data_IF_638112644156
#
_entry.id   IF_638112644156
#
_cell.length_a   1.000
_cell.length_b   1.000
_cell.length_c   1.000
_cell.angle_alpha   90.00
_cell.angle_beta   90.00
_cell.angle_gamma   90.00
#
_symmetry.space_group_name_H-M   'P 1'
#
loop_
_entity.id
_entity.type
_entity.pdbx_description
1 polymer ?
#
# COMPACT_ATOMS: atom_id res chain seq x y z
N UNK A 1 29.12 -19.25 22.66
CA UNK A 1 28.44 -18.33 21.46
C UNK A 1 27.65 -19.49 20.91
N UNK A 2 26.38 -19.37 21.25
CA UNK A 2 25.56 -20.37 20.06
C UNK A 2 24.68 -19.02 19.25
N UNK A 3 25.38 -20.03 17.39
CA UNK A 3 24.48 -19.15 16.38
C UNK A 3 23.36 -18.82 16.60
N UNK A 4 22.32 -19.26 17.88
CA UNK A 4 20.97 -18.88 18.65
C UNK A 4 20.99 -18.20 19.52
N UNK A 5 21.38 -16.84 19.21
CA UNK A 5 21.48 -16.18 20.78
C UNK A 5 20.20 -15.34 20.16
N UNK A 6 19.37 -14.84 21.86
CA UNK A 6 17.87 -13.93 21.76
C UNK A 6 17.99 -13.01 21.10
N UNK A 7 18.96 -12.12 20.55
CA UNK A 7 19.25 -11.54 19.78
C UNK A 7 18.68 -11.61 17.97
N UNK A 8 19.11 -12.95 17.82
CA UNK A 8 19.05 -13.49 16.31
C UNK A 8 17.56 -13.66 16.21
N UNK A 9 16.87 -14.16 17.63
CA UNK A 9 15.56 -14.75 17.38
C UNK A 9 14.56 -13.47 17.54
N UNK A 10 15.24 -12.38 17.89
CA UNK A 10 14.47 -11.31 18.18
C UNK A 10 14.81 -10.42 16.78
N UNK A 11 15.48 -10.65 15.86
CA UNK A 11 16.06 -10.38 14.69
C UNK A 11 14.89 -10.82 13.90
N UNK A 12 14.59 -12.19 13.98
CA UNK A 12 14.14 -12.80 13.13
C UNK A 12 12.91 -12.60 13.17
N UNK A 13 12.43 -12.51 14.02
CA UNK A 13 10.90 -11.83 14.44
C UNK A 13 10.75 -10.81 13.93
N UNK A 14 11.12 -9.72 14.13
CA UNK A 14 11.23 -8.59 13.91
C UNK A 14 11.20 -8.92 12.12
N UNK A 15 11.86 -9.37 11.83
CA UNK A 15 12.12 -9.54 10.19
C UNK A 15 10.89 -9.69 9.39
N UNK A 16 10.10 -11.24 10.39
CA UNK A 16 8.84 -11.69 9.62
C UNK A 16 7.57 -10.65 9.76
N UNK A 17 7.86 -9.75 11.08
CA UNK A 17 6.96 -8.63 11.14
C UNK A 17 6.77 -7.74 10.74
N UNK A 18 7.94 -7.33 10.24
CA UNK A 18 7.56 -6.04 9.13
C UNK A 18 7.92 -6.73 7.63
N UNK A 19 8.02 -7.92 7.46
CA UNK A 19 8.34 -8.61 5.65
C UNK A 19 6.54 -8.60 5.51
N UNK A 20 5.92 -9.60 6.74
CA UNK A 20 4.69 -9.07 6.28
C UNK A 20 3.83 -7.73 5.69
N UNK A 21 3.85 -6.48 6.68
CA UNK A 21 3.54 -5.34 6.01
C UNK A 21 4.26 -5.19 4.59
N UNK A 22 5.50 -5.54 4.34
CA UNK A 22 6.03 -5.66 3.13
C UNK A 22 5.12 -6.23 2.01
N UNK A 23 4.76 -7.59 2.35
CA UNK A 23 3.97 -8.40 1.43
C UNK A 23 2.30 -8.18 1.21
N UNK A 24 2.34 -7.42 2.34
CA UNK A 24 0.91 -6.40 1.76
C UNK A 24 1.01 -5.03 0.71
N UNK A 25 2.11 -4.35 0.70
CA UNK A 25 2.71 -3.96 -0.13
C UNK A 25 2.41 -4.46 -1.10
N UNK A 26 3.90 -5.20 -1.66
CA UNK A 26 3.37 -5.79 -2.61
C UNK A 26 2.44 -7.11 -3.43
N UNK A 27 1.80 -7.15 -2.56
CA UNK A 27 0.22 -7.91 -2.68
C UNK A 27 -0.48 -7.14 -3.63
N UNK A 28 -0.47 -5.67 -2.76
CA UNK A 28 -1.50 -4.70 -3.87
C UNK A 28 -1.11 -4.01 -4.53
N UNK A 29 0.42 -3.92 -5.21
CA UNK A 29 1.06 -3.25 -6.52
C UNK A 29 1.01 -4.49 -7.37
N UNK A 30 1.11 -5.37 -6.98
CA UNK A 30 1.12 -6.87 -8.02
C UNK A 30 -0.24 -7.01 -8.93
N UNK A 31 -1.05 -6.49 -7.76
CA UNK A 31 -2.88 -6.91 -7.96
C UNK A 31 -3.02 -5.82 -8.92
N UNK A 32 -2.76 -4.57 -9.17
CA UNK A 32 -2.59 -3.22 -10.14
C UNK A 32 -2.18 -4.31 -11.35
N UNK A 33 -0.56 -4.50 -11.44
CA UNK A 33 0.18 -4.58 -12.33
C UNK A 33 0.13 -5.87 -13.05
N UNK A 34 -0.41 -7.22 -12.49
CA UNK A 34 -0.63 -8.37 -13.11
C UNK A 34 -2.22 -8.23 -13.76
N UNK A 35 -3.18 -7.06 -13.81
CA UNK A 35 -4.49 -7.31 -14.15
C UNK A 35 -4.36 -6.05 -15.25
N UNK A 36 -3.61 -4.72 -14.99
CA UNK A 36 -3.46 -3.40 -15.75
C UNK A 36 -2.43 -3.59 -16.82
N UNK A 37 -1.37 -4.34 -16.81
CA UNK A 37 -0.34 -4.08 -17.15
C UNK A 37 0.74 -2.97 -17.24
N UNK A 38 0.48 -2.21 -16.48
CA UNK A 38 0.83 -1.48 -16.21
C UNK A 38 1.77 -0.78 -14.90
N UNK A 39 3.07 -0.16 -14.98
CA UNK A 39 4.36 -0.57 -13.67
C UNK A 39 3.96 1.06 -12.96
N UNK A 40 3.43 0.75 -11.59
CA UNK A 40 3.17 2.04 -11.17
C UNK A 40 3.83 2.70 -10.40
N UNK A 41 5.12 3.48 -11.08
CA UNK A 41 6.14 3.32 -10.28
C UNK A 41 5.81 4.78 -9.04
N UNK A 42 4.43 5.45 -9.06
CA UNK A 42 3.87 6.22 -7.78
C UNK A 42 3.24 5.51 -6.98
N UNK A 43 3.13 4.42 -7.00
CA UNK A 43 2.06 3.65 -6.01
C UNK A 43 2.86 4.08 -4.54
N UNK A 44 3.55 4.11 -4.64
CA UNK A 44 4.61 4.06 -2.80
C UNK A 44 4.46 5.93 -2.47
N UNK A 45 4.18 6.42 -3.54
CA UNK A 45 3.67 7.89 -3.00
C UNK A 45 1.93 7.63 -2.98
N UNK A 46 1.47 6.62 -2.92
CA UNK A 46 -0.16 6.71 -2.49
C UNK A 46 0.19 6.38 -1.06
N UNK A 47 0.93 5.74 -0.49
CA UNK A 47 1.26 5.19 0.91
C UNK A 47 2.00 6.59 1.48
N UNK A 48 2.81 7.79 1.05
CA UNK A 48 2.67 8.66 1.52
C UNK A 48 1.93 9.45 1.47
N UNK A 49 0.21 9.51 0.92
CA UNK A 49 -0.42 10.66 0.90
C UNK A 49 -1.36 9.72 2.25
N UNK A 50 -1.41 8.35 1.89
CA UNK A 50 -2.15 7.62 3.07
C UNK A 50 -1.65 7.66 4.65
N UNK A 51 0.11 8.17 4.75
CA UNK A 51 0.69 8.33 6.18
C UNK A 51 0.25 9.86 6.10
N UNK A 52 -0.08 10.91 5.74
CA UNK A 52 -0.08 12.31 6.05
C UNK A 52 -1.74 12.18 6.02
N UNK A 53 -2.86 11.32 5.26
CA UNK A 53 -4.13 11.13 6.00
C UNK A 53 -4.50 11.29 7.20
N UNK A 54 -3.58 10.08 7.56
CA UNK A 54 -3.40 9.09 8.85
C UNK A 54 -3.12 9.77 10.04
N UNK A 55 -1.96 11.22 9.68
CA UNK A 55 -1.25 12.11 10.78
C UNK A 55 -2.37 13.23 10.73
N UNK A 56 -3.25 13.83 9.44
CA UNK A 56 -4.14 14.76 9.73
C UNK A 56 -5.10 14.39 10.52
N UNK A 57 -6.21 13.29 10.20
CA UNK A 57 -7.09 12.60 11.18
C UNK A 57 -6.73 12.53 12.45
N UNK A 58 -5.85 12.01 12.86
CA UNK A 58 -5.91 11.33 14.28
C UNK A 58 -5.16 12.82 15.28
N UNK A 59 -3.79 13.51 14.16
CA UNK A 59 -3.13 14.35 15.43
C UNK A 59 -4.08 15.63 15.31
N UNK A 60 -4.89 16.13 14.07
CA UNK A 60 -5.53 17.54 13.92
C UNK A 60 -7.12 17.81 14.52
N UNK A 61 -7.70 16.30 13.43
CA UNK A 61 -9.02 16.30 13.83
C UNK A 61 -9.69 15.41 15.46
N UNK A 62 -8.56 14.85 15.95
CA UNK A 62 -7.99 14.02 16.77
C UNK A 62 -9.40 12.71 17.11
N UNK A 63 -9.27 12.19 15.36
CA UNK A 63 -10.63 11.03 14.79
C UNK A 63 -9.99 9.79 15.95
N UNK A 64 -11.01 9.17 16.45
CA UNK A 64 -10.35 8.00 17.27
C UNK A 64 -9.23 6.72 15.94
N UNK A 65 -8.43 6.39 16.18
CA UNK A 65 -7.50 5.51 15.29
C UNK A 65 -8.15 4.77 14.01
N UNK A 66 -9.50 3.82 14.58
CA UNK A 66 -9.18 2.85 13.93
C UNK A 66 -11.04 3.62 12.78
N UNK A 67 -11.14 4.65 12.96
CA UNK A 67 -12.46 5.42 12.16
C UNK A 67 -10.81 6.10 11.42
N UNK A 68 -10.05 6.56 11.28
CA UNK A 68 -9.15 7.44 10.50
C UNK A 68 -8.63 6.47 10.10
N UNK A 69 -7.81 5.30 10.16
CA UNK A 69 -7.72 4.12 9.71
C UNK A 69 -8.40 3.71 8.36
N UNK A 70 -9.83 3.57 8.65
CA UNK A 70 -11.38 3.09 7.65
C UNK A 70 -11.11 4.59 6.57
N UNK A 71 -11.19 5.58 7.31
CA UNK A 71 -11.45 7.06 6.37
C UNK A 71 -10.07 6.94 5.17
N UNK A 72 -8.77 6.76 6.12
CA UNK A 72 -7.56 6.72 5.07
C UNK A 72 -7.57 5.30 4.08
N UNK A 73 -8.21 4.29 4.17
CA UNK A 73 -8.30 3.05 3.49
C UNK A 73 -8.98 3.49 2.23
N UNK A 74 -10.38 3.87 2.83
CA UNK A 74 -10.97 4.38 1.58
C UNK A 74 -10.60 5.21 0.70
N UNK A 75 -10.04 6.71 1.52
CA UNK A 75 -9.51 7.94 0.80
C UNK A 75 -8.52 7.36 -0.35
N UNK A 76 -7.30 6.73 0.11
CA UNK A 76 -6.37 6.22 -0.52
C UNK A 76 -6.75 5.34 -1.75
N UNK A 77 -8.05 4.37 -1.58
CA UNK A 77 -8.45 3.51 -2.56
C UNK A 77 -9.28 4.54 -3.25
N UNK A 78 -9.72 5.60 -3.12
CA UNK A 78 -10.57 6.34 -3.96
C UNK A 78 -9.33 7.26 -5.07
N UNK A 79 -7.97 7.88 -4.07
CA UNK A 79 -7.10 8.22 -4.69
C UNK A 79 -6.08 7.08 -5.77
N UNK A 80 -6.35 6.29 -5.66
CA UNK A 80 -6.01 4.81 -6.54
C UNK A 80 -6.57 4.78 -7.66
N UNK A 81 -8.28 4.94 -7.57
CA UNK A 81 -8.94 5.13 -8.82
C UNK A 81 -8.84 6.15 -9.46
N UNK A 82 -8.58 7.34 -8.82
CA UNK A 82 -8.22 8.65 -9.72
C UNK A 82 -7.08 8.68 -10.48
N UNK A 83 -6.51 8.09 -9.96
CA UNK A 83 -4.99 8.04 -10.25
C UNK A 83 -4.94 7.30 -11.61
N UNK A 84 -5.81 6.12 -11.45
CA UNK A 84 -6.29 5.47 -12.91
C UNK A 84 -6.39 6.11 -14.04
N UNK A 85 -7.78 6.68 -13.42
CA UNK A 85 -8.74 7.09 -14.64
C UNK A 85 -8.29 8.39 -14.89
N UNK A 86 -7.63 9.49 -14.44
CA UNK A 86 -6.54 10.41 -14.48
C UNK A 86 -5.24 10.49 -15.75
N UNK A 87 -4.71 9.31 -14.90
CA UNK A 87 -3.16 9.28 -15.67
C UNK A 87 -3.15 8.09 -16.75
N UNK A 88 -3.34 6.78 -15.86
CA UNK A 88 -3.11 5.36 -16.20
C UNK A 88 -4.22 4.98 -17.44
N UNK A 89 -5.60 5.13 -17.39
CA UNK A 89 -6.13 5.01 -18.08
C UNK A 89 -6.48 5.56 -20.06
N UNK A 90 -5.77 7.14 -20.16
CA UNK A 90 -5.40 7.68 -21.29
C UNK A 90 -3.86 6.78 -22.21
N UNK A 91 -3.00 6.27 -20.94
CA UNK A 91 -1.77 5.59 -21.25
C UNK A 91 -1.81 3.69 -21.74
N UNK A 92 -3.02 3.31 -21.52
CA UNK A 92 -3.11 2.18 -21.95
C UNK A 92 -2.91 1.49 -22.79
N UNK A 93 -2.88 2.51 -24.54
CA UNK A 93 -2.33 2.29 -25.35
C UNK A 93 -1.18 2.62 -25.90
N UNK A 94 -0.29 3.73 -25.00
CA UNK A 94 0.77 4.24 -25.30
C UNK A 94 2.18 2.98 -25.02
N UNK A 95 3.47 3.09 -25.17
CA UNK A 95 4.41 2.55 -25.62
C UNK A 95 4.72 2.46 -23.83
N UNK A 96 5.31 1.03 -23.41
CA UNK A 96 5.69 1.20 -22.15
C UNK A 96 5.99 2.13 -21.61
N UNK A 97 7.30 2.51 -22.15
CA UNK A 97 8.10 4.01 -21.61
C UNK A 97 7.45 4.93 -21.45
N UNK A 98 6.24 5.44 -22.41
CA UNK A 98 5.68 6.27 -21.66
C UNK A 98 4.95 6.34 -20.78
N UNK A 99 4.50 5.40 -20.03
CA UNK A 99 3.19 5.03 -18.84
C UNK A 99 4.75 4.92 -17.88
N UNK A 100 5.61 4.53 -17.85
CA UNK A 100 6.64 4.63 -16.59
C UNK A 100 7.37 5.97 -16.90
N UNK A 101 7.50 6.71 -17.50
CA UNK A 101 7.44 8.19 -17.45
C UNK A 101 6.22 8.75 -17.35
N UNK A 102 5.07 8.70 -17.64
CA UNK A 102 4.23 9.66 -16.87
C UNK A 102 4.25 9.51 -15.26
N UNK A 103 3.69 7.93 -14.88
CA UNK A 103 4.20 7.45 -13.76
C UNK A 103 5.15 8.23 -12.86
N UNK A 104 6.25 7.59 -13.26
CA UNK A 104 7.49 8.91 -12.62
C UNK A 104 7.34 10.30 -12.50
N UNK A 105 6.58 10.70 -13.65
CA UNK A 105 6.09 12.49 -13.51
C UNK A 105 4.81 12.43 -12.26
N UNK A 106 3.93 11.57 -12.06
CA UNK A 106 3.30 11.65 -11.11
C UNK A 106 3.99 11.71 -9.75
N UNK A 107 4.80 10.68 -9.53
CA UNK A 107 5.80 10.78 -8.68
C UNK A 107 6.35 12.02 -7.73
N UNK A 108 7.07 12.66 -9.06
CA UNK A 108 7.29 14.04 -8.85
C UNK A 108 6.79 15.42 -8.03
N UNK A 109 5.41 15.32 -8.99
CA UNK A 109 4.04 16.18 -8.71
C UNK A 109 3.74 15.42 -7.37
N UNK A 110 3.72 14.53 -7.04
CA UNK A 110 2.75 14.12 -5.68
C UNK A 110 4.25 14.89 -4.35
N UNK A 111 5.14 14.27 -4.79
CA UNK A 111 6.63 14.69 -3.48
C UNK A 111 6.65 16.33 -3.56
N UNK A 112 6.55 16.74 -5.19
CA UNK A 112 6.38 18.48 -4.56
C UNK A 112 5.37 18.85 -3.76
N UNK A 113 4.25 18.11 -4.18
CA UNK A 113 2.53 18.78 -3.86
C UNK A 113 3.17 18.71 -2.36
N UNK A 114 3.29 17.53 -1.98
CA UNK A 114 3.48 17.24 -0.21
C UNK A 114 4.37 18.30 -0.10
N UNK A 115 5.47 18.15 -0.58
CA UNK A 115 6.40 19.31 -0.03
C UNK A 115 6.20 20.69 0.26
N UNK A 116 5.32 21.12 -0.44
CA UNK A 116 4.73 22.58 -0.30
C UNK A 116 3.55 22.72 0.06
N UNK A 117 2.85 21.68 0.41
CA UNK A 117 1.59 21.43 1.36
C UNK A 117 2.25 21.30 2.84
N UNK A 118 2.76 20.87 2.94
CA UNK A 118 3.20 19.88 4.30
C UNK A 118 4.68 20.24 4.91
N UNK A 119 5.41 20.78 4.36
CA UNK A 119 6.65 20.84 4.76
C UNK A 119 7.51 19.70 4.77
N UNK A 120 8.64 19.98 4.97
CA UNK A 120 9.94 19.28 4.59
C UNK A 120 10.19 18.26 5.96
N UNK A 121 9.53 18.41 7.38
CA UNK A 121 9.67 17.97 8.20
C UNK A 121 9.33 16.66 8.80
N UNK A 122 9.71 16.14 9.19
CA UNK A 122 9.45 14.43 9.90
C UNK A 122 8.35 14.71 11.25
N UNK A 123 7.14 14.37 10.36
CA UNK A 123 6.02 14.09 11.25
C UNK A 123 5.11 12.88 11.87
N UNK A 124 5.63 13.00 13.33
CA UNK A 124 5.21 11.48 13.85
C UNK A 124 3.83 11.53 14.31
N UNK A 125 2.77 10.51 14.89
CA UNK A 125 1.51 10.48 14.88
C UNK A 125 1.47 10.16 16.71
N UNK A 126 3.04 10.42 17.32
CA UNK A 126 3.18 10.72 18.93
C UNK A 126 2.45 9.23 19.74
N UNK A 127 1.99 8.29 18.97
CA UNK A 127 1.48 6.87 19.42
C UNK A 127 2.75 6.04 19.75
N UNK A 128 3.10 6.14 21.46
CA UNK A 128 4.07 5.02 21.80
C UNK A 128 3.17 3.49 22.05
N UNK A 129 2.54 2.65 21.53
CA UNK A 129 2.54 1.23 22.06
C UNK A 129 3.48 0.82 22.78
N UNK A 130 2.79 -0.18 23.81
CA UNK A 130 3.94 -0.98 24.84
C UNK A 130 4.88 -1.90 23.94
N UNK A 131 5.91 -1.93 24.37
CA UNK A 131 6.63 -3.01 24.26
C UNK A 131 6.89 -4.21 25.12
N UNK A 132 6.12 -5.37 24.07
CA UNK A 132 5.99 -6.48 24.93
C UNK A 132 7.24 -7.29 25.74
N UNK A 133 7.97 -7.51 26.84
CA UNK A 133 8.86 -8.21 26.88
C UNK A 133 8.63 -9.95 27.21
N UNK A 134 8.92 -10.53 26.07
CA UNK A 134 8.75 -11.96 26.10
C UNK A 134 10.27 -12.53 26.21
N UNK A 135 10.66 -13.07 27.35
CA UNK A 135 11.40 -14.54 27.38
C UNK A 135 12.94 -13.86 27.19
N UNK A 136 13.14 -12.22 27.37
CA UNK A 136 14.22 -11.26 27.14
C UNK A 136 13.96 -10.65 25.93
N UNK A 137 13.46 -10.92 24.95
CA UNK A 137 13.13 -10.65 23.57
C UNK A 137 12.48 -9.16 23.85
N UNK A 138 12.76 -8.10 23.00
CA UNK A 138 11.23 -6.64 23.18
C UNK A 138 10.86 -7.13 21.54
N UNK A 139 9.64 -7.10 21.70
CA UNK A 139 8.23 -6.85 20.84
C UNK A 139 7.92 -5.86 20.53
N UNK A 140 7.88 -4.81 19.25
CA UNK A 140 7.13 -3.78 19.50
C UNK A 140 5.37 -4.31 19.30
N UNK A 141 4.79 -3.73 20.10
CA UNK A 141 2.44 -3.89 20.07
C UNK A 141 2.74 -3.23 18.88
N UNK A 142 3.22 -2.23 18.06
CA UNK A 142 2.94 -1.70 16.97
C UNK A 142 3.17 -3.04 15.71
N UNK A 143 4.24 -3.39 15.84
CA UNK A 143 4.69 -4.57 14.78
C UNK A 143 4.26 -5.33 14.65
N UNK A 144 3.36 -6.19 15.98
CA UNK A 144 2.36 -7.49 15.82
C UNK A 144 1.21 -6.85 15.58
N UNK A 145 0.70 -5.67 15.51
CA UNK A 145 -0.47 -5.14 15.48
C UNK A 145 -0.55 -4.86 13.86
N UNK A 146 0.73 -4.18 13.22
CA UNK A 146 0.88 -4.03 11.93
C UNK A 146 0.79 -5.69 10.97
N UNK A 147 1.77 -6.47 11.52
CA UNK A 147 1.41 -8.05 11.23
C UNK A 147 0.29 -8.50 10.86
N UNK A 148 -0.45 -8.61 11.80
CA UNK A 148 -1.84 -8.90 12.10
C UNK A 148 -2.67 -8.01 11.16
N UNK A 149 -2.64 -7.05 11.38
CA UNK A 149 -3.44 -6.40 10.04
C UNK A 149 -3.35 -6.53 8.81
N UNK A 150 -1.83 -6.70 8.57
CA UNK A 150 -1.49 -6.93 7.14
C UNK A 150 -1.88 -8.43 6.70
N UNK A 151 -1.59 -9.48 7.63
CA UNK A 151 -2.06 -10.99 7.61
C UNK A 151 -3.61 -10.95 6.95
N UNK A 152 -4.56 -10.20 8.00
CA UNK A 152 -6.10 -9.86 7.20
C UNK A 152 -6.08 -9.37 6.06
N UNK A 153 -5.66 -8.54 5.97
CA UNK A 153 -5.44 -7.80 4.90
C UNK A 153 -5.42 -8.81 3.52
N UNK A 154 -4.33 -9.53 3.80
CA UNK A 154 -3.35 -10.29 2.61
C UNK A 154 -4.66 -11.61 2.35
N UNK A 155 -4.97 -12.08 3.46
CA UNK A 155 -6.48 -13.04 3.79
C UNK A 155 -7.86 -12.51 2.77
N UNK A 156 -8.23 -11.72 3.20
CA UNK A 156 -9.44 -11.01 2.68
C UNK A 156 -9.37 -11.05 1.31
N UNK A 157 -8.17 -9.98 0.88
CA UNK A 157 -7.80 -10.31 -0.67
C UNK A 157 -7.54 -11.76 -1.43
N UNK A 158 -7.28 -12.66 -0.80
CA UNK A 158 -6.99 -14.12 -1.54
C UNK A 158 -8.62 -14.53 -1.38
N UNK A 159 -9.73 -14.14 -0.28
CA UNK A 159 -10.85 -14.55 -0.55
C UNK A 159 -11.83 -14.03 -1.55
N UNK A 160 -11.25 -12.71 -1.24
CA UNK A 160 -12.09 -11.54 -2.30
C UNK A 160 -11.62 -12.49 -4.15
N UNK A 161 -10.35 -12.62 -4.31
CA UNK A 161 -9.85 -13.57 -5.40
C UNK A 161 -10.63 -14.49 -5.47
N UNK A 162 -10.78 -15.35 -4.40
CA UNK A 162 -10.65 -17.18 -4.93
C UNK A 162 -12.63 -17.20 -4.41
N UNK A 163 -13.02 -16.51 -3.94
CA UNK A 163 -14.39 -16.67 -3.51
C UNK A 163 -15.64 -15.60 -4.05
N UNK A 164 -15.21 -14.68 -5.23
CA UNK A 164 -16.54 -13.71 -5.62
C UNK A 164 -16.17 -13.50 -7.27
N UNK A 165 -17.25 -13.23 -7.78
CA UNK A 165 -17.40 -13.45 -9.18
C UNK A 165 -16.47 -12.30 -10.08
N UNK A 166 -16.30 -10.77 -9.36
CA UNK A 166 -15.01 -10.27 -9.64
C UNK A 166 -14.06 -10.38 -9.12
N UNK A 167 -13.44 -10.81 -8.58
CA UNK A 167 -12.04 -11.60 -8.04
C UNK A 167 -11.60 -12.54 -9.21
N UNK A 168 -12.76 -13.50 -9.84
CA UNK A 168 -12.37 -14.30 -10.82
C UNK A 168 -12.13 -13.96 -12.34
N UNK A 169 -13.00 -12.75 -12.36
CA UNK A 169 -13.02 -12.22 -13.18
C UNK A 169 -11.52 -11.12 -13.57
N UNK A 170 -10.92 -10.26 -11.81
CA UNK A 170 -10.06 -10.18 -12.22
C UNK A 170 -8.27 -11.12 -12.55
N UNK A 171 -9.01 -12.45 -11.75
CA UNK A 171 -7.83 -13.32 -12.09
C UNK A 171 -7.74 -14.02 -13.76
N UNK A 172 -9.12 -13.67 -14.46
CA UNK A 172 -9.42 -13.81 -16.07
C UNK A 172 -8.22 -13.56 -16.58
N UNK A 173 -8.75 -11.92 -16.65
CA UNK A 173 -8.23 -10.84 -17.19
C UNK A 173 -6.54 -10.70 -16.94
N UNK A 174 -6.05 -11.29 -15.73
CA UNK A 174 -4.34 -11.17 -15.78
C UNK A 174 -3.59 -12.84 -16.14
N UNK A 175 -5.18 -13.18 -16.37
CA UNK A 175 -4.13 -14.16 -17.57
C UNK A 175 -4.19 -14.47 -19.20
N UNK A 176 -5.23 -13.52 -19.60
CA UNK A 176 -5.34 -12.90 -21.36
C UNK A 176 -6.21 -12.34 -20.78
N UNK A 177 -5.90 -10.66 -21.41
CA UNK A 177 -6.49 -9.21 -21.01
C UNK A 177 -7.46 -9.16 -22.39
N UNK A 178 -6.68 -9.55 -23.67
CA UNK A 178 -7.59 -9.67 -24.92
C UNK A 178 -8.49 -10.58 -25.17
N UNK A 179 -8.94 -11.50 -24.83
CA UNK A 179 -9.85 -12.57 -24.74
C UNK A 179 -11.04 -11.93 -24.06
N UNK A 180 -10.78 -11.22 -22.91
CA UNK A 180 -12.09 -10.64 -21.85
C UNK A 180 -12.91 -9.83 -22.03
N UNK A 181 -12.71 -9.27 -23.08
CA UNK A 181 -13.70 -8.15 -23.78
C UNK A 181 -14.33 -9.03 -24.56
N UNK A 182 -14.61 -10.56 -25.10
CA UNK A 182 -14.78 -10.84 -26.02
C UNK A 182 -16.22 -11.96 -24.93
N UNK A 183 -15.54 -12.47 -23.67
CA UNK A 183 -16.76 -12.64 -22.51
C UNK A 183 -16.96 -12.26 -22.30
N UNK A 184 -17.70 -10.72 -22.43
CA UNK A 184 -18.63 -10.11 -22.23
C UNK A 184 -18.34 -9.21 -20.82
N UNK A 185 -17.35 -9.12 -20.24
CA UNK A 185 -16.62 -8.58 -19.38
C UNK A 185 -16.16 -7.13 -19.87
N UNK A 186 -16.67 -6.62 -18.77
CA UNK A 186 -15.91 -4.85 -19.21
C UNK A 186 -14.32 -4.52 -18.23
N UNK A 187 -13.72 -4.64 -19.22
CA UNK A 187 -12.23 -4.67 -18.70
C UNK A 187 -12.18 -3.07 -17.67
N UNK A 188 -12.40 -2.21 -18.56
CA UNK A 188 -12.87 -0.61 -17.65
C UNK A 188 -13.10 -1.29 -16.07
N UNK A 189 -14.39 -1.70 -16.10
CA UNK A 189 -14.97 -1.62 -14.80
C UNK A 189 -13.81 -2.46 -13.50
N UNK A 190 -13.57 -3.93 -14.24
CA UNK A 190 -12.41 -4.30 -13.37
C UNK A 190 -10.56 -3.59 -12.85
N UNK A 191 -10.57 -3.02 -14.20
CA UNK A 191 -9.02 -1.95 -14.21
C UNK A 191 -9.35 -1.39 -12.47
N UNK A 192 -11.07 -0.37 -12.62
CA UNK A 192 -11.36 0.60 -11.75
C UNK A 192 -11.18 -0.36 -10.33
N UNK A 193 -11.73 -1.37 -10.35
CA UNK A 193 -11.88 -2.30 -9.06
C UNK A 193 -10.81 -2.32 -8.49
N UNK A 194 -9.93 -3.22 -9.20
CA UNK A 194 -8.27 -3.85 -9.14
C UNK A 194 -7.76 -2.19 -8.59
N UNK A 195 -7.89 -1.40 -9.44
CA UNK A 195 -7.01 0.33 -8.81
C UNK A 195 -7.27 0.52 -7.79
N UNK A 196 -8.86 1.08 -7.36
CA UNK A 196 -9.50 0.59 -5.98
C UNK A 196 -8.96 -0.04 -4.86
N UNK A 197 -9.14 -1.18 -5.28
CA UNK A 197 -8.51 -2.44 -4.35
C UNK A 197 -7.15 -2.06 -3.72
N UNK A 198 -6.01 -2.05 -5.01
CA UNK A 198 -4.74 -1.67 -4.63
C UNK A 198 -4.50 -0.36 -4.01
N UNK A 199 -5.10 0.42 -4.20
CA UNK A 199 -5.02 1.98 -3.40
C UNK A 199 -5.44 1.62 -1.92
N UNK A 200 -6.50 0.71 -1.59
CA UNK A 200 -7.33 0.55 -0.38
C UNK A 200 -6.06 -0.58 0.59
N UNK A 201 -5.18 -1.14 -0.44
CA UNK A 201 -4.41 -1.68 0.31
C UNK A 201 -2.84 -1.08 0.56
N UNK A 202 -2.91 -0.14 -0.44
CA UNK A 202 -1.65 1.03 0.07
C UNK A 202 -1.92 1.76 1.04
N UNK A 203 -3.36 2.33 1.32
CA UNK A 203 -4.07 2.88 2.07
C UNK A 203 -4.36 2.15 3.68
N UNK A 204 -4.04 0.91 3.51
CA UNK A 204 -4.30 -0.19 4.79
C UNK A 204 -2.23 -0.37 5.39
N UNK A 205 -1.63 -0.37 4.31
CA UNK A 205 -0.28 -0.46 4.57
C UNK A 205 0.77 0.75 5.37
N UNK A 206 -0.10 2.07 5.08
CA UNK A 206 0.10 3.36 5.12
C UNK A 206 -0.04 3.68 6.55
N UNK A 207 -1.41 3.04 6.98
CA UNK A 207 -2.37 3.21 8.25
C UNK A 207 -1.34 2.27 9.38
N UNK A 208 -0.23 0.91 9.04
CA UNK A 208 1.10 0.13 9.77
C UNK A 208 1.87 0.79 9.87
N UNK A 209 1.93 1.89 8.19
CA UNK A 209 4.04 2.09 8.47
C UNK A 209 4.05 3.28 9.42
N UNK A 210 2.82 4.23 9.48
CA UNK A 210 2.93 5.50 10.17
C UNK A 210 2.75 4.83 11.85
N UNK A 211 2.41 4.23 12.30
CA UNK A 211 2.70 3.49 13.74
C UNK A 211 4.39 3.50 13.94
N UNK A 212 5.17 3.35 13.17
CA UNK A 212 6.50 2.70 12.96
C UNK A 212 7.71 3.96 12.39
N UNK A 213 6.98 4.49 11.18
CA UNK A 213 7.94 5.36 10.97
C UNK A 213 7.34 7.10 10.54
N UNK A 214 8.48 7.57 10.52
CA UNK A 214 7.75 9.41 10.53
C UNK A 214 7.17 9.58 9.18
N UNK A 215 6.39 10.20 9.29
CA UNK A 215 5.85 10.77 7.69
C UNK A 215 7.05 12.22 7.26
N UNK A 216 6.65 11.94 6.34
CA UNK A 216 7.64 12.90 5.32
C UNK A 216 7.60 12.87 3.99
N UNK A 217 7.94 13.84 2.88
CA UNK A 217 6.94 13.73 1.33
C UNK A 217 8.28 12.60 0.60
N UNK A 218 9.63 12.18 1.07
CA UNK A 218 10.21 11.42 0.50
C UNK A 218 9.94 10.29 1.10
N UNK A 219 8.94 9.61 2.19
CA UNK A 219 8.96 8.18 2.75
C UNK A 219 8.42 7.06 1.74
N UNK A 220 8.06 7.75 0.37
CA UNK A 220 7.53 6.76 -0.89
C UNK A 220 9.13 6.13 -1.19
N UNK A 221 9.92 7.00 -1.46
CA UNK A 221 11.26 6.06 -1.80
C UNK A 221 11.86 5.18 -0.89
N UNK A 222 11.36 5.02 0.27
CA UNK A 222 11.90 4.27 1.10
C UNK A 222 11.18 2.82 1.06
N UNK A 223 10.38 2.50 0.22
CA UNK A 223 9.29 1.61 0.36
C UNK A 223 9.00 1.13 -1.37
N UNK A 224 9.58 2.32 -1.87
CA UNK A 224 8.90 1.83 -3.82
C UNK A 224 9.71 0.95 -3.84
N UNK A 225 11.37 1.19 -4.07
CA UNK A 225 11.85 0.03 -4.88
C UNK A 225 11.38 -1.90 -3.86
N UNK A 226 11.09 -1.91 -2.98
CA UNK A 226 11.32 -3.22 -2.04
C UNK A 226 9.68 -3.57 -2.44
N UNK A 227 8.75 -2.63 -2.86
CA UNK A 227 7.33 -3.17 -3.44
C UNK A 227 7.92 -4.19 -4.67
N UNK A 228 8.72 -3.51 -5.23
CA UNK A 228 8.47 -4.16 -6.69
C UNK A 228 9.57 -5.40 -6.69
N UNK A 229 10.13 -5.71 -5.58
CA UNK A 229 11.19 -6.93 -5.87
C UNK A 229 10.06 -8.16 -5.02
#
# INVERSE_FOLDING_TARGET
MGIFDVFLLEALINGILLGGVLALLSLGLNLIFGVIDVVWICYAELIMLGMYGMYFLYTIYHAPIWVAAVICILGVGVLGVMLHVLVIAPLLGAAPINQLLATGGVLFFLQSAATVLFGIEFKNLGLRLPVLKVWGMFVSYSRLLAFAAALIGIVLVYLLLTRTYTGTAIRAIAQDRQIMPLMGVDSRRIYLITSGLGGALAGLAACLLVLQYDVHPFVGLSFGPITFL
#
